data_IF_372667221553
#
_entry.id   IF_372667221553
#
_cell.length_a   1.000
_cell.length_b   1.000
_cell.length_c   1.000
_cell.angle_alpha   90.00
_cell.angle_beta   90.00
_cell.angle_gamma   90.00
#
_symmetry.space_group_name_H-M   'P 1'
#
loop_
_entity.id
_entity.type
_entity.pdbx_description
1 polymer ?
#
# COMPACT_ATOMS: atom_id res chain seq x y z
N UNK A 1 -0.47 -8.68 -14.18
CA UNK A 1 -0.30 -7.83 -13.73
C UNK A 1 1.01 -7.66 -12.84
N UNK A 2 2.24 -8.20 -12.32
CA UNK A 2 2.81 -8.25 -11.46
C UNK A 2 3.78 -6.90 -11.38
N UNK A 3 3.17 -5.77 -11.05
CA UNK A 3 3.63 -4.49 -10.77
C UNK A 3 5.04 -5.19 -9.51
N UNK A 4 6.00 -4.82 -9.66
CA UNK A 4 7.02 -4.56 -8.99
C UNK A 4 8.03 -2.82 -9.05
N UNK A 5 7.73 -2.67 -7.54
CA UNK A 5 8.27 -0.83 -7.56
C UNK A 5 9.12 -0.89 -6.56
N UNK A 6 10.89 -0.15 -6.91
CA UNK A 6 11.69 -0.04 -5.79
C UNK A 6 11.32 1.69 -5.28
N UNK A 7 11.68 1.62 -4.31
CA UNK A 7 11.76 2.62 -3.57
C UNK A 7 13.03 3.22 -3.50
N UNK A 8 13.41 4.34 -4.24
CA UNK A 8 14.52 5.03 -3.38
C UNK A 8 14.13 6.86 -2.60
N UNK A 9 14.67 6.91 -1.70
CA UNK A 9 13.75 8.11 -1.19
C UNK A 9 14.32 9.34 -1.77
N UNK A 10 13.63 10.58 -2.05
CA UNK A 10 13.69 11.51 -2.72
C UNK A 10 12.59 12.03 -3.42
N UNK A 11 12.39 13.39 -3.77
CA UNK A 11 11.14 13.85 -4.34
C UNK A 11 11.24 14.03 -5.78
N UNK A 12 9.73 13.86 -5.72
CA UNK A 12 8.74 13.61 -7.21
C UNK A 12 7.91 14.42 -7.59
N UNK A 13 8.18 14.36 -9.33
CA UNK A 13 6.89 14.77 -10.01
C UNK A 13 6.28 14.55 -11.37
N UNK A 14 5.30 15.25 -11.96
CA UNK A 14 4.09 14.57 -12.26
C UNK A 14 3.28 13.40 -13.26
N UNK A 15 2.50 12.92 -13.35
CA UNK A 15 1.19 12.58 -14.56
C UNK A 15 0.94 11.36 -14.46
N UNK A 16 -0.39 11.58 -14.28
CA UNK A 16 -2.10 10.88 -15.69
C UNK A 16 -1.81 9.22 -16.05
N UNK A 17 -2.92 8.71 -15.89
CA UNK A 17 -3.74 7.47 -16.83
C UNK A 17 -4.47 7.66 -17.66
N UNK A 18 -4.34 7.18 -18.75
CA UNK A 18 -5.48 7.14 -19.80
C UNK A 18 -5.46 5.16 -19.69
N UNK A 19 -6.92 4.99 -19.93
CA UNK A 19 -7.11 3.69 -19.46
C UNK A 19 -7.17 2.66 -20.73
N UNK A 20 -7.20 1.55 -20.49
CA UNK A 20 -7.74 0.38 -22.09
C UNK A 20 -7.54 -1.19 -21.61
N UNK A 21 -8.86 -1.69 -21.40
CA UNK A 21 -8.91 -3.19 -21.17
C UNK A 21 -8.30 -4.25 -22.21
N UNK A 22 -7.75 -5.22 -22.07
CA UNK A 22 -7.47 -6.56 -22.87
C UNK A 22 -7.02 -7.87 -22.50
N UNK A 23 -7.76 -8.74 -22.16
CA UNK A 23 -7.40 -9.76 -21.47
C UNK A 23 -6.08 -10.82 -22.78
N UNK A 24 -5.59 -11.62 -21.47
CA UNK A 24 -4.52 -12.69 -22.04
C UNK A 24 -3.76 -13.05 -21.09
N UNK A 25 -4.05 -13.94 -20.19
CA UNK A 25 -3.27 -14.28 -19.35
C UNK A 25 -1.62 -15.07 -19.90
N UNK A 26 -0.72 -14.19 -19.54
CA UNK A 26 0.87 -13.96 -19.92
C UNK A 26 1.61 -13.56 -18.47
N UNK A 27 1.88 -14.29 -17.57
CA UNK A 27 2.69 -13.40 -16.61
C UNK A 27 3.98 -13.23 -17.01
N UNK A 28 4.11 -11.76 -17.54
CA UNK A 28 5.90 -11.36 -17.62
C UNK A 28 6.02 -10.28 -15.86
N UNK A 29 7.28 -10.25 -16.19
CA UNK A 29 7.69 -9.92 -14.68
C UNK A 29 8.52 -8.71 -15.31
N UNK A 30 7.93 -7.34 -14.53
CA UNK A 30 8.77 -6.02 -14.71
C UNK A 30 9.31 -5.49 -13.75
N UNK A 31 10.71 -4.88 -13.61
CA UNK A 31 11.09 -4.44 -12.02
C UNK A 31 11.51 -3.24 -12.33
N UNK A 32 11.37 -2.09 -11.31
CA UNK A 32 11.62 -0.95 -11.11
C UNK A 32 12.95 -0.43 -10.39
N UNK A 33 13.64 0.89 -10.22
CA UNK A 33 14.88 1.47 -9.58
C UNK A 33 14.66 2.90 -10.24
N UNK A 34 15.29 3.69 -9.18
CA UNK A 34 15.30 5.36 -9.21
C UNK A 34 16.83 5.54 -9.31
N UNK A 35 16.42 7.32 -9.94
CA UNK A 35 18.17 7.72 -10.30
C UNK A 35 17.35 9.07 -10.17
N UNK A 36 18.42 10.29 -9.19
CA UNK A 36 18.95 11.48 -9.32
C UNK A 36 18.45 12.26 -11.03
N UNK A 37 17.76 13.29 -10.85
CA UNK A 37 17.59 14.29 -11.74
C UNK A 37 18.23 15.00 -12.95
N UNK A 38 20.05 15.08 -12.04
CA UNK A 38 20.84 15.71 -12.46
C UNK A 38 21.55 15.37 -14.00
N UNK A 39 21.41 14.64 -14.62
CA UNK A 39 21.91 13.92 -15.76
C UNK A 39 21.12 14.19 -17.08
N UNK A 40 19.82 15.22 -16.95
CA UNK A 40 18.81 14.67 -17.54
C UNK A 40 18.94 16.19 -19.12
N UNK A 41 19.67 17.16 -18.90
CA UNK A 41 19.57 18.11 -19.71
C UNK A 41 19.81 18.11 -21.65
N UNK A 42 20.35 16.67 -22.05
CA UNK A 42 20.59 16.32 -23.41
C UNK A 42 19.67 15.57 -23.99
N UNK A 43 18.45 15.06 -23.45
CA UNK A 43 17.84 14.40 -24.04
C UNK A 43 15.83 15.10 -24.47
N UNK A 44 15.87 16.14 -24.60
CA UNK A 44 14.10 16.98 -24.79
C UNK A 44 14.34 17.06 -26.31
N UNK A 45 15.46 16.99 -27.07
CA UNK A 45 14.86 17.08 -28.89
C UNK A 45 14.17 16.11 -29.44
N UNK A 46 13.89 15.08 -28.96
CA UNK A 46 13.40 14.00 -29.98
C UNK A 46 11.62 13.71 -29.54
N UNK A 47 11.25 14.78 -29.20
CA UNK A 47 9.89 13.98 -28.93
C UNK A 47 8.86 14.79 -29.31
N UNK A 48 8.80 14.68 -30.90
CA UNK A 48 8.00 14.98 -31.94
C UNK A 48 7.00 14.40 -32.70
N UNK A 49 7.25 12.99 -32.82
CA UNK A 49 7.25 12.42 -33.84
C UNK A 49 6.01 10.84 -33.29
N UNK A 50 5.60 10.97 -32.01
CA UNK A 50 5.43 9.68 -31.44
C UNK A 50 3.44 9.88 -31.60
N UNK A 51 2.39 10.95 -32.18
CA UNK A 51 1.47 10.82 -31.94
C UNK A 51 0.58 10.19 -33.26
N UNK A 52 1.44 9.11 -34.21
CA UNK A 52 0.60 8.51 -35.16
C UNK A 52 0.57 6.88 -35.13
N UNK A 53 0.11 6.37 -34.47
CA UNK A 53 -0.77 5.09 -34.91
C UNK A 53 -1.48 4.44 -34.00
N UNK A 54 -2.99 4.25 -34.39
CA UNK A 54 -3.67 3.27 -33.61
C UNK A 54 -4.43 2.73 -34.75
N UNK A 55 -4.74 1.15 -34.19
CA UNK A 55 -5.69 -0.09 -34.53
C UNK A 55 -4.72 -0.92 -35.73
N UNK A 56 -3.97 -2.06 -34.95
CA UNK A 56 -4.29 -2.86 -35.86
C UNK A 56 -4.03 -4.38 -35.04
N UNK A 57 -4.91 -5.39 -35.23
CA UNK A 57 -4.67 -6.39 -34.28
C UNK A 57 -3.67 -7.92 -34.67
N UNK A 58 -3.26 -7.81 -33.66
CA UNK A 58 -2.46 -9.60 -33.20
C UNK A 58 -1.28 -9.54 -34.39
N UNK A 59 -0.56 -8.74 -34.98
CA UNK A 59 0.87 -9.52 -35.13
C UNK A 59 1.58 -9.11 -34.62
N UNK A 60 2.88 -9.81 -33.73
CA UNK A 60 4.04 -9.81 -33.00
C UNK A 60 4.78 -8.99 -34.23
N UNK A 61 5.00 -7.29 -34.02
CA UNK A 61 5.85 -6.50 -34.59
C UNK A 61 7.32 -7.20 -35.18
N UNK A 62 7.77 -7.00 -36.19
CA UNK A 62 9.00 -7.41 -36.76
C UNK A 62 10.18 -6.36 -35.61
N UNK A 63 9.72 -5.19 -34.91
CA UNK A 63 10.23 -4.59 -33.89
C UNK A 63 9.82 -5.05 -32.48
N UNK A 64 9.34 -5.89 -32.37
CA UNK A 64 9.21 -6.72 -31.01
C UNK A 64 9.84 -7.77 -31.29
N UNK A 65 9.95 -8.63 -32.21
CA UNK A 65 11.11 -9.47 -32.53
C UNK A 65 12.50 -9.37 -32.25
N UNK A 66 12.59 -8.05 -33.09
CA UNK A 66 14.57 -7.12 -32.77
C UNK A 66 14.44 -7.43 -31.40
N UNK A 67 13.85 -7.06 -30.60
CA UNK A 67 14.32 -6.56 -29.66
C UNK A 67 13.80 -7.82 -28.66
N UNK A 68 13.38 -9.10 -28.77
CA UNK A 68 13.35 -10.10 -28.16
C UNK A 68 14.92 -10.82 -28.41
N UNK A 69 15.03 -10.50 -29.32
CA UNK A 69 16.79 -11.09 -30.06
C UNK A 69 17.89 -10.05 -29.34
N UNK A 70 16.92 -8.80 -29.13
CA UNK A 70 18.33 -7.91 -28.00
C UNK A 70 18.20 -8.22 -26.98
N UNK A 71 17.18 -9.10 -25.52
CA UNK A 71 17.01 -9.16 -24.75
C UNK A 71 18.52 -10.17 -24.62
N UNK A 72 19.23 -9.89 -23.63
CA UNK A 72 20.13 -10.54 -22.96
C UNK A 72 20.03 -12.14 -22.08
N UNK A 73 20.76 -12.77 -23.23
CA UNK A 73 20.52 -14.24 -22.27
C UNK A 73 21.02 -14.74 -20.90
N UNK A 74 20.54 -15.46 -20.48
CA UNK A 74 20.28 -15.15 -18.80
C UNK A 74 21.65 -16.52 -18.58
N UNK A 75 22.43 -16.41 -17.98
CA UNK A 75 23.86 -17.43 -17.70
C UNK A 75 23.09 -18.20 -16.12
N UNK A 76 23.01 -20.14 -16.80
CA UNK A 76 22.62 -20.73 -15.69
C UNK A 76 23.04 -20.75 -14.52
N UNK A 77 22.27 -20.49 -13.30
CA UNK A 77 23.09 -20.50 -12.34
C UNK A 77 23.09 -22.06 -11.39
N UNK A 78 24.21 -22.60 -11.01
CA UNK A 78 24.21 -23.79 -10.09
C UNK A 78 23.75 -23.46 -8.91
N UNK A 79 23.02 -24.20 -8.28
CA UNK A 79 22.37 -24.35 -7.23
C UNK A 79 23.43 -24.67 -6.09
N UNK A 80 24.00 -23.76 -5.13
CA UNK A 80 24.32 -24.53 -4.15
C UNK A 80 23.31 -25.32 -2.87
N UNK A 81 24.32 -26.11 -1.80
CA UNK A 81 23.56 -26.74 -0.79
C UNK A 81 22.74 -25.07 -0.25
N UNK A 82 21.41 -25.95 0.29
CA UNK A 82 20.55 -24.96 1.26
C UNK A 82 21.26 -24.60 2.38
N UNK A 83 21.90 -23.28 2.78
CA UNK A 83 21.83 -22.90 3.82
C UNK A 83 20.60 -22.53 4.69
N UNK A 84 20.48 -22.76 6.02
CA UNK A 84 19.48 -22.11 6.76
C UNK A 84 19.52 -20.70 6.50
N UNK A 85 18.30 -19.62 6.55
CA UNK A 85 18.26 -18.48 6.35
C UNK A 85 19.12 -17.85 7.71
N UNK A 86 19.82 -16.56 7.41
CA UNK A 86 20.36 -16.18 8.70
C UNK A 86 19.01 -15.76 9.13
N UNK A 87 19.01 -15.92 10.98
CA UNK A 87 18.18 -15.67 11.66
C UNK A 87 18.12 -14.13 11.77
N UNK A 88 17.52 -12.94 11.02
CA UNK A 88 17.36 -11.74 11.58
C UNK A 88 17.02 -11.65 12.78
N UNK A 89 18.23 -10.78 13.18
CA UNK A 89 17.94 -10.21 14.67
C UNK A 89 16.69 -9.87 14.57
N UNK A 90 16.08 -9.50 15.86
CA UNK A 90 15.00 -9.26 16.18
C UNK A 90 14.72 -7.71 15.72
N UNK A 91 14.35 -7.47 14.39
CA UNK A 91 13.90 -5.89 14.02
C UNK A 91 13.59 -5.13 15.61
N UNK A 92 14.41 -4.61 16.38
CA UNK A 92 13.88 -3.73 16.94
C UNK A 92 12.86 -2.74 16.48
N UNK A 93 11.64 -3.12 16.71
CA UNK A 93 10.46 -2.57 16.59
C UNK A 93 10.58 -0.72 17.17
N UNK A 94 10.47 -0.14 15.79
CA UNK A 94 10.47 0.95 15.47
C UNK A 94 8.80 1.30 15.86
N UNK A 95 8.67 1.14 17.50
CA UNK A 95 7.13 1.37 17.90
C UNK A 95 6.31 2.13 18.08
N UNK A 96 7.42 3.83 17.16
CA UNK A 96 6.65 5.03 17.15
C UNK A 96 5.72 4.99 16.09
N UNK A 97 5.65 4.22 14.96
CA UNK A 97 5.06 4.37 13.71
C UNK A 97 3.64 4.63 13.30
N UNK A 98 3.00 3.78 14.27
CA UNK A 98 1.52 3.07 14.22
C UNK A 98 0.43 4.63 15.05
N UNK A 99 0.88 5.38 16.06
CA UNK A 99 0.14 6.37 16.53
C UNK A 99 -0.40 7.51 15.54
N UNK A 100 -0.24 7.69 14.10
CA UNK A 100 -0.76 8.23 13.71
C UNK A 100 -1.87 7.67 13.60
N UNK A 101 -2.35 6.38 13.31
CA UNK A 101 -2.99 5.45 12.03
C UNK A 101 -4.62 5.62 12.98
N UNK A 102 -4.49 5.11 13.94
CA UNK A 102 -6.02 4.95 15.07
C UNK A 102 -6.36 6.38 15.00
N UNK A 103 -5.34 7.34 15.08
CA UNK A 103 -5.78 8.70 15.07
C UNK A 103 -6.67 9.51 13.68
N UNK A 104 -5.98 8.98 12.71
CA UNK A 104 -6.47 9.15 11.18
C UNK A 104 -7.89 8.66 10.89
N UNK A 105 -7.81 6.94 11.47
CA UNK A 105 -8.93 6.32 11.29
C UNK A 105 -9.97 6.51 11.83
N UNK A 106 -9.92 7.50 13.31
CA UNK A 106 -11.23 8.38 13.79
C UNK A 106 -11.30 9.12 13.73
N UNK A 107 -10.32 10.34 13.39
CA UNK A 107 -10.81 11.47 12.29
C UNK A 107 -11.99 11.32 10.90
N UNK A 108 -11.14 10.08 10.51
CA UNK A 108 -12.00 9.51 8.95
C UNK A 108 -13.29 9.16 9.26
N UNK A 109 -13.45 8.15 10.61
CA UNK A 109 -14.86 7.76 11.26
C UNK A 109 -15.43 9.37 11.83
N UNK A 110 -15.47 9.99 12.31
CA UNK A 110 -15.53 11.10 13.15
C UNK A 110 -16.39 12.45 11.36
N UNK A 111 -15.32 12.48 10.69
CA UNK A 111 -15.91 13.19 9.34
C UNK A 111 -17.28 12.80 8.65
N UNK A 112 -16.94 11.69 8.97
CA UNK A 112 -18.43 10.61 8.29
C UNK A 112 -19.70 10.39 8.87
N UNK A 113 -19.27 10.99 10.57
CA UNK A 113 -20.81 11.27 11.01
C UNK A 113 -20.97 12.71 11.15
N UNK A 114 -21.92 12.76 11.20
CA UNK A 114 -22.90 14.58 11.16
C UNK A 114 -22.51 14.71 13.02
N UNK A 115 -22.85 16.03 13.16
CA UNK A 115 -23.01 16.59 14.53
C UNK A 115 -23.37 15.41 16.05
N UNK A 116 -23.91 14.95 15.51
CA UNK A 116 -25.01 14.07 16.57
C UNK A 116 -24.26 12.96 16.50
N UNK A 117 -23.20 11.91 15.36
CA UNK A 117 -22.60 11.01 15.60
C UNK A 117 -22.71 9.93 14.90
N UNK A 118 -24.42 10.25 13.87
CA UNK A 118 -25.19 9.52 13.21
C UNK A 118 -24.51 9.84 11.85
N UNK A 119 -24.80 8.41 11.25
CA UNK A 119 -24.08 8.10 9.79
C UNK A 119 -25.08 8.76 8.92
N UNK A 120 -24.62 9.63 7.83
CA UNK A 120 -25.56 9.55 7.05
C UNK A 120 -26.50 8.07 6.32
N UNK A 121 -27.38 8.40 5.05
CA UNK A 121 -27.62 7.37 4.38
C UNK A 121 -26.30 7.40 3.11
N UNK A 122 -26.42 6.50 2.38
CA UNK A 122 -25.20 6.05 1.64
C UNK A 122 -25.51 6.79 0.70
N UNK A 123 -26.67 7.45 0.02
CA UNK A 123 -26.75 8.49 -1.26
C UNK A 123 -25.94 9.33 -0.34
N UNK A 124 -26.21 10.15 0.64
CA UNK A 124 -26.34 11.42 0.99
C UNK A 124 -24.39 11.62 1.54
N UNK A 125 -23.76 10.45 1.73
CA UNK A 125 -22.63 10.32 2.35
C UNK A 125 -21.63 11.31 1.49
N UNK A 126 -20.98 12.52 0.98
CA UNK A 126 -20.42 13.37 0.60
C UNK A 126 -18.77 12.70 0.95
N UNK A 127 -18.59 12.79 2.00
CA UNK A 127 -16.74 12.26 2.55
C UNK A 127 -16.89 10.59 2.10
N UNK A 128 -15.72 10.67 1.07
CA UNK A 128 -15.34 9.46 0.53
C UNK A 128 -14.55 8.86 1.81
N UNK A 129 -14.94 6.88 0.93
CA UNK A 129 -13.92 5.63 1.53
C UNK A 129 -12.75 6.50 2.09
N UNK A 130 -11.62 6.29 2.99
CA UNK A 130 -10.64 6.39 3.90
C UNK A 130 -9.50 6.43 3.14
N UNK A 131 -9.39 5.89 1.63
CA UNK A 131 -8.10 6.03 0.45
C UNK A 131 -8.49 7.46 -0.13
N UNK A 132 -10.27 7.24 -0.49
CA UNK A 132 -10.52 8.63 -1.31
C UNK A 132 -10.48 9.81 -0.47
N UNK A 133 -10.82 9.86 0.70
CA UNK A 133 -10.60 10.75 2.01
C UNK A 133 -9.07 11.39 1.71
N UNK A 134 -7.94 10.76 2.53
CA UNK A 134 -6.79 11.12 2.42
C UNK A 134 -5.95 11.30 0.68
N UNK A 135 -6.52 10.74 -0.17
CA UNK A 135 -6.55 11.41 -1.55
C UNK A 135 -6.87 12.35 -2.05
N UNK A 136 -8.29 13.09 -1.17
CA UNK A 136 -8.70 14.34 -1.33
C UNK A 136 -7.93 15.40 -0.65
N UNK A 137 -7.13 15.18 0.38
CA UNK A 137 -6.31 15.80 1.31
C UNK A 137 -4.71 16.03 0.93
N UNK A 138 -4.55 15.31 0.11
CA UNK A 138 -2.87 15.28 0.01
C UNK A 138 -2.55 15.73 -1.62
N UNK A 139 -2.27 17.17 -1.87
CA UNK A 139 -1.59 18.03 -3.16
C UNK A 139 -1.01 16.24 -3.76
N UNK A 140 -1.42 16.82 -5.14
CA UNK A 140 -0.87 15.51 -6.09
C UNK A 140 0.31 15.58 -6.31
N UNK A 141 1.27 14.62 -5.92
CA UNK A 141 2.41 13.92 -5.71
C UNK A 141 2.65 13.85 -7.17
N UNK A 142 4.02 13.76 -7.73
CA UNK A 142 4.33 13.77 -8.96
C UNK A 142 4.94 12.96 -9.30
N UNK A 143 4.94 11.93 -9.82
CA UNK A 143 5.70 10.98 -10.19
C UNK A 143 6.81 10.66 -10.62
N UNK A 144 7.72 10.38 -10.21
CA UNK A 144 9.38 10.05 -10.63
C UNK A 144 9.38 9.14 -11.90
N UNK A 145 10.07 10.15 -12.99
CA UNK A 145 10.55 9.44 -14.28
C UNK A 145 11.54 8.58 -14.47
N UNK A 146 12.14 8.27 -13.49
CA UNK A 146 13.47 7.40 -13.87
C UNK A 146 13.22 5.78 -13.37
N UNK A 147 12.79 5.48 -14.79
CA UNK A 147 12.96 4.47 -14.95
C UNK A 147 13.89 3.01 -15.52
N UNK A 148 14.59 2.42 -14.76
CA UNK A 148 15.22 1.48 -15.55
C UNK A 148 14.25 -0.11 -15.86
N UNK A 149 13.94 -0.38 -16.81
CA UNK A 149 13.23 -1.34 -17.36
C UNK A 149 14.07 -2.57 -17.40
N UNK A 150 14.44 -3.38 -16.55
CA UNK A 150 15.24 -5.06 -17.05
C UNK A 150 13.87 -6.49 -17.02
N UNK A 151 13.60 -6.35 -18.62
CA UNK A 151 12.38 -7.00 -19.01
C UNK A 151 13.50 -8.51 -19.19
N UNK A 152 12.98 -9.82 -18.54
CA UNK A 152 13.37 -11.09 -19.00
C UNK A 152 11.91 -11.61 -19.65
N UNK A 153 12.77 -12.65 -20.66
CA UNK A 153 11.24 -13.35 -21.56
C UNK A 153 10.96 -14.53 -20.87
N UNK A 154 12.00 -14.92 -19.70
CA UNK A 154 11.67 -16.02 -19.02
C UNK A 154 11.09 -15.76 -17.87
N UNK A 155 10.21 -17.13 -17.07
CA UNK A 155 9.46 -16.79 -15.68
C UNK A 155 10.45 -16.62 -14.96
N UNK A 156 9.89 -16.10 -13.54
CA UNK A 156 11.40 -15.79 -12.54
C UNK A 156 11.73 -17.15 -12.23
N UNK A 157 12.75 -17.62 -12.60
CA UNK A 157 13.61 -18.56 -11.82
C UNK A 157 14.85 -17.96 -11.07
N UNK A 158 15.46 -19.12 -10.94
CA UNK A 158 16.44 -18.71 -9.92
C UNK A 158 17.99 -18.11 -10.75
N UNK A 159 18.26 -18.46 -11.92
CA UNK A 159 18.95 -17.59 -12.45
C UNK A 159 18.74 -16.69 -13.48
N UNK A 160 17.40 -16.29 -13.47
CA UNK A 160 16.53 -14.96 -13.86
C UNK A 160 16.77 -13.76 -12.84
N UNK A 161 16.51 -14.14 -11.24
CA UNK A 161 16.70 -13.52 -9.84
C UNK A 161 18.24 -13.24 -9.80
N UNK A 162 19.10 -14.22 -10.16
CA UNK A 162 20.27 -14.36 -10.19
C UNK A 162 20.97 -12.57 -10.85
N UNK A 163 20.77 -13.19 -11.73
CA UNK A 163 21.30 -11.79 -12.59
C UNK A 163 20.46 -10.50 -12.38
N UNK A 164 19.24 -10.49 -12.20
CA UNK A 164 18.91 -8.96 -11.28
C UNK A 164 19.67 -8.44 -10.15
N UNK A 165 19.74 -9.80 -9.58
CA UNK A 165 20.63 -9.55 -7.88
C UNK A 165 22.13 -8.94 -8.36
N UNK A 166 22.81 -9.44 -9.31
CA UNK A 166 24.00 -9.25 -9.91
C UNK A 166 23.78 -7.72 -10.34
N UNK A 167 23.32 -7.31 -10.97
CA UNK A 167 23.08 -6.40 -11.76
C UNK A 167 22.27 -5.04 -11.11
N UNK A 168 21.78 -5.68 -9.87
CA UNK A 168 21.53 -4.49 -8.45
C UNK A 168 22.34 -4.34 -7.48
N UNK A 169 23.43 -5.58 -7.81
CA UNK A 169 25.07 -5.13 -6.53
C UNK A 169 25.71 -4.26 -7.05
N UNK A 170 25.65 -4.70 -8.63
CA UNK A 170 26.70 -3.58 -9.28
C UNK A 170 26.34 -2.39 -9.40
N UNK A 171 24.99 -1.55 -9.56
CA UNK A 171 24.37 -0.51 -9.52
C UNK A 171 24.44 0.06 -7.99
N UNK A 172 24.39 -0.59 -6.91
CA UNK A 172 24.19 -0.48 -5.66
C UNK A 172 26.13 0.40 -5.21
N UNK A 173 27.24 -0.13 -5.85
CA UNK A 173 28.44 -0.06 -5.97
C UNK A 173 28.80 1.29 -7.02
N UNK A 174 28.25 1.61 -7.72
CA UNK A 174 28.25 1.84 -8.73
C UNK A 174 27.93 3.94 -8.55
N UNK A 175 26.33 3.54 -7.86
CA UNK A 175 25.69 4.83 -7.10
C UNK A 175 26.03 4.80 -5.71
N UNK A 176 26.58 4.34 -5.30
CA UNK A 176 27.14 4.64 -3.79
C UNK A 176 25.69 4.75 -2.96
N UNK A 177 25.20 3.45 -3.21
CA UNK A 177 24.03 3.23 -2.46
C UNK A 177 23.90 2.58 -1.26
N UNK A 178 24.01 3.09 -0.14
CA UNK A 178 24.15 2.02 1.01
C UNK A 178 23.11 0.89 1.12
N UNK A 179 22.01 1.13 0.79
CA UNK A 179 21.47 -0.28 0.27
C UNK A 179 20.25 -0.04 -0.59
N UNK A 180 19.32 -1.21 -1.20
CA UNK A 180 18.48 -1.36 -2.32
C UNK A 180 17.67 -1.95 -1.84
N UNK A 181 16.22 -1.89 -1.78
CA UNK A 181 14.68 -2.42 -1.60
C UNK A 181 14.87 -3.14 -3.18
N UNK A 182 15.19 -5.04 -2.88
CA UNK A 182 14.76 -5.59 -4.13
C UNK A 182 13.26 -6.18 -3.57
N UNK A 183 12.10 -5.67 -4.47
CA UNK A 183 10.56 -6.16 -4.02
C UNK A 183 10.23 -7.36 -5.43
N UNK A 184 9.66 -8.14 -4.40
CA UNK A 184 9.27 -9.01 -4.67
C UNK A 184 7.35 -9.38 -4.63
N UNK A 185 7.02 -10.16 -6.08
CA UNK A 185 6.00 -11.07 -5.34
C UNK A 185 6.25 -12.73 -5.14
N UNK A 186 5.63 -13.19 -4.24
CA UNK A 186 5.72 -13.93 -3.51
C UNK A 186 7.08 -15.00 -3.71
N UNK A 187 6.48 -15.85 -5.16
CA UNK A 187 7.74 -16.51 -5.81
C UNK A 187 8.96 -16.38 -5.71
N UNK A 188 9.33 -14.78 -6.51
CA UNK A 188 10.50 -13.41 -6.44
C UNK A 188 11.03 -13.66 -5.23
N UNK A 189 10.72 -12.95 -4.29
CA UNK A 189 10.76 -12.72 -2.85
C UNK A 189 11.52 -13.93 -2.05
N UNK A 190 10.94 -15.42 -2.32
CA UNK A 190 11.48 -16.36 -1.69
C UNK A 190 12.59 -16.44 -2.20
N UNK A 191 13.07 -16.90 -4.10
CA UNK A 191 14.25 -16.89 -4.53
C UNK A 191 15.35 -15.63 -4.37
N UNK A 192 15.31 -14.36 -3.67
CA UNK A 192 15.43 -13.53 -3.86
C UNK A 192 15.97 -13.90 -2.08
N UNK A 193 15.44 -14.11 -1.63
CA UNK A 193 16.24 -14.40 0.14
C UNK A 193 16.79 -16.12 0.24
N UNK A 194 16.42 -16.52 -1.02
CA UNK A 194 17.61 -17.71 -1.42
C UNK A 194 18.76 -17.63 -1.26
N UNK A 195 18.66 -16.71 -2.56
CA UNK A 195 19.92 -16.28 -3.22
C UNK A 195 20.85 -15.53 -2.00
N UNK A 196 20.21 -14.84 -1.61
CA UNK A 196 20.74 -13.77 -0.66
C UNK A 196 21.35 -14.55 0.48
N UNK A 197 20.57 -16.16 0.97
CA UNK A 197 21.28 -16.37 2.24
C UNK A 197 22.62 -17.29 1.73
N UNK A 198 22.73 -17.99 0.00
CA UNK A 198 23.57 -18.65 -0.17
C UNK A 198 24.71 -17.86 -0.68
N UNK A 199 24.94 -16.52 -0.20
CA UNK A 199 25.86 -15.68 -0.65
C UNK A 199 25.41 -14.45 0.20
N UNK A 200 25.81 -14.25 1.62
CA UNK A 200 25.39 -13.30 2.34
C UNK A 200 26.11 -12.07 1.81
N UNK A 201 27.77 -11.97 1.90
CA UNK A 201 28.26 -10.85 1.23
C UNK A 201 28.16 -9.76 0.42
N UNK A 202 28.09 -10.66 -0.48
CA UNK A 202 27.92 -10.55 -2.19
C UNK A 202 26.04 -9.29 -2.46
N UNK A 203 25.68 -10.10 -1.65
CA UNK A 203 24.25 -9.52 -1.59
C UNK A 203 23.70 -8.68 -0.43
N UNK A 204 24.83 -8.54 0.95
CA UNK A 204 24.23 -7.87 1.96
C UNK A 204 23.59 -6.44 1.95
N UNK A 205 23.33 -5.85 0.96
CA UNK A 205 22.86 -4.20 0.97
C UNK A 205 21.99 -4.31 0.02
N UNK A 206 21.42 -5.61 -0.52
CA UNK A 206 20.23 -6.06 -1.23
C UNK A 206 19.03 -6.37 0.36
N UNK A 207 17.78 -5.42 0.32
CA UNK A 207 17.27 -5.87 1.20
C UNK A 207 15.74 -6.32 0.56
N UNK A 208 15.27 -7.50 0.44
CA UNK A 208 14.22 -8.21 -0.10
C UNK A 208 13.37 -7.66 0.78
N UNK A 209 12.43 -7.22 -0.19
CA UNK A 209 10.98 -6.99 0.04
C UNK A 209 9.66 -7.53 -0.41
N UNK A 210 8.95 -8.46 0.42
CA UNK A 210 7.81 -8.73 -0.11
C UNK A 210 7.07 -7.38 -0.76
N UNK A 211 6.37 -7.36 -1.52
CA UNK A 211 5.49 -6.66 -2.52
C UNK A 211 4.33 -5.65 -1.17
N UNK A 212 4.18 -4.37 -1.63
CA UNK A 212 2.95 -4.06 -0.18
C UNK A 212 2.11 -4.76 -0.69
N UNK A 213 1.78 -5.43 -1.92
CA UNK A 213 0.16 -5.48 -2.23
C UNK A 213 -0.04 -7.03 -1.25
N UNK A 214 1.32 -7.70 -1.64
CA UNK A 214 0.94 -9.23 -0.94
C UNK A 214 1.28 -9.25 0.31
N UNK A 215 1.63 -8.43 1.43
CA UNK A 215 2.03 -8.15 2.51
C UNK A 215 0.75 -7.33 3.00
N UNK A 216 0.07 -6.58 2.33
CA UNK A 216 -1.65 -6.44 2.84
C UNK A 216 -2.09 -7.73 2.38
N UNK A 217 -1.90 -8.68 1.53
CA UNK A 217 -3.13 -10.01 1.48
C UNK A 217 -2.96 -10.77 2.60
N UNK A 218 -1.81 -10.65 2.90
CA UNK A 218 -1.27 -11.75 3.81
C UNK A 218 -1.47 -10.82 5.22
N UNK A 219 -1.81 -9.78 5.89
CA UNK A 219 -2.16 -9.19 6.74
C UNK A 219 -3.82 -9.44 6.59
N UNK A 220 -4.44 -9.15 5.46
CA UNK A 220 -5.87 -9.13 5.67
C UNK A 220 -6.34 -11.05 5.74
N UNK A 221 -5.57 -11.59 5.40
CA UNK A 221 -5.44 -13.50 5.71
C UNK A 221 -5.38 -13.47 6.88
N UNK A 222 -4.06 -12.86 7.55
CA UNK A 222 -4.39 -13.45 9.12
C UNK A 222 -5.19 -12.81 10.27
N UNK A 223 -5.82 -11.12 9.49
CA UNK A 223 -6.98 -10.76 10.42
C UNK A 223 -8.29 -11.80 10.32
N UNK A 224 -8.55 -12.04 9.01
CA UNK A 224 -9.66 -13.12 8.90
C UNK A 224 -9.51 -14.60 9.15
N UNK A 225 -8.48 -15.05 8.72
CA UNK A 225 -8.25 -16.20 9.81
C UNK A 225 -8.40 -16.51 11.22
N UNK A 226 -8.32 -15.49 11.82
CA UNK A 226 -8.88 -14.80 13.60
C UNK A 226 -9.80 -14.85 13.81
N UNK A 227 -10.70 -14.27 12.93
CA UNK A 227 -11.70 -13.57 13.03
C UNK A 227 -12.99 -14.58 11.81
N UNK A 228 -12.17 -16.07 11.65
CA UNK A 228 -13.23 -16.63 11.12
C UNK A 228 -14.06 -17.37 12.22
N UNK A 229 -15.38 -17.42 11.55
CA UNK A 229 -16.52 -18.41 12.90
C UNK A 229 -16.78 -17.16 14.33
N UNK A 230 -16.38 -16.03 13.79
CA UNK A 230 -16.79 -14.85 14.85
C UNK A 230 -17.85 -14.13 14.39
N UNK A 231 -18.97 -15.00 13.57
CA UNK A 231 -19.72 -13.97 13.05
C UNK A 231 -19.45 -12.47 11.98
N UNK A 232 -18.43 -12.48 12.03
CA UNK A 232 -17.82 -11.03 11.08
C UNK A 232 -18.47 -10.90 9.56
N UNK A 233 -18.22 -12.64 8.53
CA UNK A 233 -18.71 -12.63 7.85
C UNK A 233 -20.53 -12.46 7.97
N UNK A 234 -21.01 -12.93 8.87
CA UNK A 234 -22.82 -12.73 8.66
C UNK A 234 -22.80 -11.14 8.62
N UNK A 235 -22.22 -10.57 9.65
CA UNK A 235 -22.81 -8.89 9.83
C UNK A 235 -22.58 -8.91 8.33
N UNK A 236 -21.24 -8.73 8.00
CA UNK A 236 -20.55 -8.08 6.49
C UNK A 236 -21.80 -8.37 5.42
N UNK A 237 -22.26 -9.87 5.04
CA UNK A 237 -23.47 -9.97 4.25
C UNK A 237 -24.53 -9.49 4.85
N UNK A 238 -24.84 -9.64 5.72
CA UNK A 238 -26.58 -9.02 6.51
C UNK A 238 -26.76 -7.22 5.78
N UNK A 239 -25.51 -6.59 6.33
CA UNK A 239 -25.28 -5.19 6.26
C UNK A 239 -24.99 -5.00 4.66
N UNK A 240 -25.71 -5.74 3.39
CA UNK A 240 -25.28 -5.87 2.42
C UNK A 240 -24.00 -5.48 1.24
N UNK A 241 -22.52 -5.22 2.27
CA UNK A 241 -21.67 -5.10 2.22
C UNK A 241 -21.04 -5.91 1.08
N UNK A 242 -21.16 -7.24 1.44
CA UNK A 242 -20.60 -8.58 0.16
C UNK A 242 -21.22 -9.77 0.09
N UNK A 243 -21.49 -10.12 -1.20
CA UNK A 243 -22.44 -11.23 -1.26
C UNK A 243 -21.58 -12.45 -0.33
N UNK A 244 -23.02 -13.22 0.20
CA UNK A 244 -22.26 -15.10 0.63
C UNK A 244 -21.33 -15.92 0.22
N UNK A 245 -21.44 -15.95 -0.98
CA UNK A 245 -20.58 -17.17 -1.75
C UNK A 245 -18.74 -15.87 -2.03
N UNK A 246 -18.97 -14.84 -1.83
CA UNK A 246 -17.61 -13.80 -2.18
C UNK A 246 -16.93 -13.35 -0.75
N UNK A 247 -17.31 -13.98 0.63
CA UNK A 247 -16.54 -13.04 1.37
C UNK A 247 -15.41 -13.70 1.87
N UNK A 248 -15.33 -15.72 2.06
CA UNK A 248 -14.28 -16.01 1.84
C UNK A 248 -13.12 -14.95 0.93
N UNK A 249 -13.26 -15.24 -0.10
CA UNK A 249 -12.47 -15.00 -1.23
C UNK A 249 -12.22 -13.77 -0.99
N UNK A 250 -12.63 -12.24 -0.37
CA UNK A 250 -12.32 -11.21 -0.33
C UNK A 250 -11.01 -10.94 0.99
N UNK A 251 -12.01 -11.58 1.75
CA UNK A 251 -11.31 -11.70 3.29
C UNK A 251 -9.80 -12.36 3.03
N UNK A 252 -9.93 -13.00 2.55
CA UNK A 252 -8.17 -13.49 1.97
C UNK A 252 -7.80 -13.19 0.91
N UNK A 253 -7.63 -12.15 1.11
CA UNK A 253 -7.16 -10.61 -0.30
C UNK A 253 -7.35 -11.80 -1.37
N UNK A 254 -7.82 -12.37 -1.93
CA UNK A 254 -8.29 -12.64 -3.51
C UNK A 254 -8.78 -11.81 -4.17
N UNK A 255 -10.03 -10.71 -3.72
CA UNK A 255 -10.36 -9.51 -4.16
C UNK A 255 -10.26 -8.45 -3.26
N UNK A 256 -8.68 -7.99 -3.34
CA UNK A 256 -7.92 -7.08 -2.35
C UNK A 256 -8.95 -6.13 -2.34
N UNK A 257 -9.40 -5.17 -3.27
CA UNK A 257 -9.89 -4.23 -2.76
C UNK A 257 -11.76 -4.18 -2.25
N UNK A 258 -11.95 -5.43 -2.45
CA UNK A 258 -13.69 -6.23 -1.75
C UNK A 258 -13.07 -6.03 -0.25
N UNK A 259 -12.18 -7.09 0.06
CA UNK A 259 -11.76 -7.34 1.76
C UNK A 259 -11.20 -6.34 1.99
N UNK A 260 -10.30 -5.31 1.41
CA UNK A 260 -10.44 -4.14 2.87
C UNK A 260 -11.28 -3.01 2.85
N UNK A 261 -12.25 -3.02 2.04
CA UNK A 261 -13.50 -2.39 2.19
C UNK A 261 -14.19 -3.23 3.40
N UNK A 262 -14.23 -4.34 2.96
CA UNK A 262 -14.90 -5.19 4.62
C UNK A 262 -14.52 -4.86 5.57
N UNK A 263 -13.49 -5.10 5.73
CA UNK A 263 -12.21 -4.44 7.33
C UNK A 263 -12.17 -3.45 7.20
N UNK A 264 -12.75 -2.68 6.60
CA UNK A 264 -12.35 -0.60 6.80
C UNK A 264 -13.95 -0.44 7.63
N UNK A 265 -14.94 -0.73 6.82
CA UNK A 265 -16.49 -0.82 7.19
C UNK A 265 -16.66 -1.35 8.42
N UNK A 266 -15.95 -2.54 8.66
CA UNK A 266 -16.65 -3.28 10.12
C UNK A 266 -15.55 -2.24 11.09
N UNK A 267 -14.50 -1.92 10.94
CA UNK A 267 -13.47 -1.07 11.56
C UNK A 267 -14.19 -0.13 12.33
N UNK A 268 -15.02 1.16 10.63
CA UNK A 268 -15.86 2.03 10.81
C UNK A 268 -17.20 2.14 11.89
N UNK A 269 -17.64 1.12 11.53
CA UNK A 269 -18.75 0.69 12.13
C UNK A 269 -18.56 0.54 13.58
N UNK A 270 -17.24 0.02 14.33
CA UNK A 270 -16.94 0.11 15.98
C UNK A 270 -16.32 1.05 16.23
N UNK A 271 -15.89 2.08 15.63
CA UNK A 271 -15.16 3.41 15.81
C UNK A 271 -16.71 4.02 16.02
N UNK A 272 -17.13 4.24 15.29
CA UNK A 272 -18.23 5.14 14.90
C UNK A 272 -19.57 5.04 16.07
N UNK A 273 -19.51 4.05 16.64
CA UNK A 273 -20.73 3.90 17.88
C UNK A 273 -19.60 4.15 19.57
N UNK A 274 -18.33 3.67 19.61
CA UNK A 274 -17.51 4.13 20.39
C UNK A 274 -17.74 5.62 20.03
N UNK A 275 -17.40 6.47 19.60
CA UNK A 275 -17.19 7.70 18.87
C UNK A 275 -18.62 8.63 19.27
N UNK A 276 -19.46 8.15 18.64
CA UNK A 276 -20.72 8.84 19.14
C UNK A 276 -21.35 8.89 20.52
N UNK A 277 -21.02 7.84 21.52
CA UNK A 277 -20.79 7.67 22.80
C UNK A 277 -20.10 8.42 23.84
N UNK A 278 -18.58 8.58 23.06
CA UNK A 278 -17.63 9.09 23.85
C UNK A 278 -16.70 10.26 23.49
N UNK A 279 -16.50 10.47 22.18
CA UNK A 279 -15.84 11.18 21.58
C UNK A 279 -16.81 12.91 21.54
N UNK A 280 -18.08 12.87 21.02
CA UNK A 280 -18.44 13.49 20.10
C UNK A 280 -19.35 14.38 21.31
N UNK A 281 -19.75 14.50 22.54
CA UNK A 281 -19.96 14.91 23.64
C UNK A 281 -18.60 15.70 24.57
N UNK A 282 -17.95 15.26 23.78
CA UNK A 282 -16.77 15.68 24.70
C UNK A 282 -15.76 16.27 23.97
N UNK A 283 -15.85 16.57 22.66
CA UNK A 283 -15.07 17.69 21.36
C UNK A 283 -15.24 19.08 21.95
N UNK A 284 -14.02 19.35 22.01
CA UNK A 284 -13.88 21.01 22.14
C UNK A 284 -14.39 21.96 21.38
N UNK A 285 -14.58 23.50 21.27
CA UNK A 285 -15.24 23.95 19.63
C UNK A 285 -14.14 23.95 18.70
N UNK A 286 -12.99 23.85 19.26
CA UNK A 286 -11.94 23.96 17.79
C UNK A 286 -11.82 22.65 17.00
N UNK A 287 -11.89 21.36 17.53
CA UNK A 287 -11.87 20.01 17.45
C UNK A 287 -13.37 20.24 16.05
N UNK A 288 -14.72 20.94 16.79
CA UNK A 288 -15.67 20.63 15.98
C UNK A 288 -15.85 21.19 14.42
N UNK A 289 -15.12 22.31 14.63
CA UNK A 289 -14.44 23.88 13.53
C UNK A 289 -13.92 23.00 12.57
N UNK A 290 -12.85 22.01 13.01
CA UNK A 290 -11.77 21.67 11.82
C UNK A 290 -12.30 20.54 11.36
N UNK A 291 -13.40 19.64 12.16
CA UNK A 291 -14.30 18.67 11.73
C UNK A 291 -15.24 19.37 10.24
N UNK A 292 -15.86 20.01 10.91
CA UNK A 292 -16.76 21.01 9.93
C UNK A 292 -16.32 21.53 8.66
N UNK A 293 -14.85 22.00 8.38
CA UNK A 293 -14.40 22.46 7.22
C UNK A 293 -13.66 20.93 6.75
N UNK A 294 -14.13 19.79 7.51
CA UNK A 294 -13.03 18.60 6.57
C UNK A 294 -14.34 17.91 6.09
N UNK A 295 -15.92 18.19 6.72
CA UNK A 295 -16.94 17.96 6.18
C UNK A 295 -17.41 18.44 4.75
N UNK A 296 -17.09 20.08 4.52
CA UNK A 296 -17.45 20.87 3.58
C UNK A 296 -16.63 20.00 2.49
N UNK A 297 -17.33 20.02 1.31
CA UNK A 297 -16.01 19.49 0.10
C UNK A 297 -15.98 20.77 -0.67
N UNK A 298 -16.84 21.92 -0.19
CA UNK A 298 -16.64 23.04 -1.40
C UNK A 298 -15.35 23.86 -0.71
N UNK A 299 -15.00 23.70 0.16
CA UNK A 299 -13.76 24.12 0.53
C UNK A 299 -12.70 23.91 0.08
N UNK A 300 -11.22 24.76 -0.19
CA UNK A 300 -10.17 24.43 -1.10
C UNK A 300 -9.99 23.45 -0.21
N UNK A 301 -8.75 22.19 -1.11
CA UNK A 301 -7.96 21.07 -0.35
C UNK A 301 -7.43 21.86 0.28
N UNK A 302 -6.21 22.87 -0.10
CA UNK A 302 -5.28 23.50 1.30
C UNK A 302 -6.32 24.18 2.61
N UNK A 303 -6.97 24.13 2.64
CA UNK A 303 -7.92 24.69 4.05
C UNK A 303 -8.83 23.72 4.66
N UNK A 304 -9.09 21.71 3.71
CA UNK A 304 -8.97 20.79 4.63
C UNK A 304 -7.90 20.05 4.90
N UNK A 305 -6.62 20.29 4.20
CA UNK A 305 -5.43 19.37 4.08
C UNK A 305 -5.09 20.19 5.78
N UNK A 306 -5.03 21.17 6.34
CA UNK A 306 -4.49 22.07 7.44
C UNK A 306 -5.60 21.85 8.12
N UNK A 307 -6.77 21.71 8.44
CA UNK A 307 -7.95 21.20 9.46
C UNK A 307 -7.94 19.88 9.63
N UNK A 308 -7.12 18.98 8.35
CA UNK A 308 -6.62 17.43 8.97
C UNK A 308 -5.40 17.53 9.73
N UNK A 309 -4.31 18.34 9.30
CA UNK A 309 -2.91 18.77 10.25
C UNK A 309 -3.24 18.90 11.39
N UNK A 310 -4.38 20.11 11.79
CA UNK A 310 -4.14 20.53 13.42
C UNK A 310 -5.19 19.04 14.22
N UNK A 311 -5.97 18.58 13.47
CA UNK A 311 -6.68 17.60 14.00
C UNK A 311 -5.38 16.16 14.51
N UNK A 312 -4.43 15.86 13.68
CA UNK A 312 -3.55 14.74 13.88
C UNK A 312 -2.27 15.85 15.06
N UNK A 313 -2.25 16.71 14.96
CA UNK A 313 -1.50 17.52 16.19
C UNK A 313 -2.40 18.02 17.32
N UNK A 314 -3.77 17.89 17.15
CA UNK A 314 -4.70 18.18 18.53
C UNK A 314 -4.18 17.52 19.80
N UNK A 315 -4.00 17.53 20.68
CA UNK A 315 -3.41 17.07 21.92
C UNK A 315 -4.92 16.49 23.02
N UNK A 316 -5.88 16.91 22.83
CA UNK A 316 -7.01 16.88 23.49
C UNK A 316 -7.56 15.89 22.82
N UNK A 317 -7.68 16.13 21.61
CA UNK A 317 -8.36 14.83 20.84
C UNK A 317 -7.67 13.32 20.78
N UNK A 318 -6.16 13.86 21.24
CA UNK A 318 -5.11 12.42 21.19
C UNK A 318 -5.54 11.69 22.52
N UNK A 319 -5.93 12.65 23.81
CA UNK A 319 -6.22 11.87 24.85
C UNK A 319 -7.75 11.64 25.01
N UNK A 320 -8.67 12.12 24.29
CA UNK A 320 -9.79 11.83 23.80
C UNK A 320 -9.53 9.99 23.51
N UNK A 321 -9.20 10.16 22.79
CA UNK A 321 -8.95 8.64 21.62
C UNK A 321 -8.21 7.77 22.75
N UNK A 322 -6.79 8.20 23.55
CA UNK A 322 -6.56 7.39 24.77
C UNK A 322 -7.28 6.55 25.54
N UNK A 323 -8.51 7.63 25.90
CA UNK A 323 -9.20 7.13 26.62
C UNK A 323 -10.42 6.70 26.72
N UNK A 324 -10.63 6.61 24.90
CA UNK A 324 -11.74 5.85 24.05
C UNK A 324 -12.34 4.34 24.36
N UNK A 325 -10.93 3.78 25.15
CA UNK A 325 -10.77 2.34 25.17
C UNK A 325 -10.80 1.93 26.87
N UNK A 326 -10.41 2.68 27.85
CA UNK A 326 -10.53 2.67 28.99
C UNK A 326 -11.29 2.35 30.07
N UNK A 327 -12.30 2.63 29.57
CA UNK A 327 -14.46 2.34 30.33
C UNK A 327 -14.64 1.21 29.52
N UNK A 328 -14.24 0.29 28.61
CA UNK A 328 -14.53 -0.47 28.24
C UNK A 328 -14.66 -1.69 28.89
N UNK A 329 -15.75 -2.44 29.36
CA UNK A 329 -15.26 -3.47 29.87
C UNK A 329 -14.50 -4.47 29.92
N UNK A 330 -13.56 -4.57 30.79
CA UNK A 330 -12.35 -5.42 31.08
C UNK A 330 -13.14 -7.07 30.85
N UNK A 331 -13.84 -7.21 29.15
CA UNK A 331 -14.25 -8.76 29.08
C UNK A 331 -13.64 -8.99 27.98
N UNK A 332 -13.14 -10.84 27.71
CA UNK A 332 -13.06 -11.20 26.48
C UNK A 332 -13.70 -10.55 25.07
N UNK A 333 -14.16 -10.22 25.37
CA UNK A 333 -15.17 -9.68 24.15
C UNK A 333 -14.92 -8.80 23.47
N UNK A 334 -14.30 -7.34 24.51
CA UNK A 334 -13.81 -6.00 24.35
C UNK A 334 -12.00 -6.42 24.07
N UNK A 335 -11.60 -7.37 24.24
CA UNK A 335 -10.24 -7.45 24.00
C UNK A 335 -10.23 -8.07 22.32
N UNK A 336 -11.05 -8.84 22.38
CA UNK A 336 -11.69 -9.69 20.73
C UNK A 336 -11.27 -8.53 19.85
N UNK A 337 -12.33 -7.54 20.03
CA UNK A 337 -12.44 -6.40 19.02
C UNK A 337 -11.45 -5.58 19.05
N UNK A 338 -10.82 -5.01 19.71
CA UNK A 338 -9.31 -4.11 20.46
C UNK A 338 -8.59 -4.69 19.26
N UNK A 339 -8.27 -6.18 19.33
CA UNK A 339 -7.47 -7.17 18.75
C UNK A 339 -7.66 -6.39 17.22
N UNK A 340 -8.85 -6.70 17.11
CA UNK A 340 -9.51 -6.40 15.58
C UNK A 340 -8.97 -5.27 14.91
N UNK A 341 -9.24 -3.93 15.63
CA UNK A 341 -9.51 -2.83 15.50
C UNK A 341 -7.44 -2.43 15.30
N UNK A 342 -6.95 -3.28 16.17
CA UNK A 342 -5.51 -2.77 15.89
C UNK A 342 -4.72 -3.71 14.84
N UNK A 343 -5.03 -4.58 14.67
CA UNK A 343 -4.92 -5.41 13.26
C UNK A 343 -5.08 -5.00 12.29
N UNK A 344 -6.17 -3.90 11.95
CA UNK A 344 -6.40 -3.39 11.24
C UNK A 344 -6.06 -1.90 10.61
N UNK A 345 -5.82 -1.64 11.63
CA UNK A 345 -5.19 0.02 11.66
C UNK A 345 -3.52 -0.35 11.68
N UNK A 346 -3.05 -1.53 11.88
CA UNK A 346 -1.68 -2.14 11.06
C UNK A 346 -1.50 -2.51 9.64
N UNK A 347 -2.81 -2.87 9.23
CA UNK A 347 -2.92 -2.86 7.89
C UNK A 347 -3.01 -1.42 7.00
N UNK A 348 -3.86 -0.84 7.61
CA UNK A 348 -4.34 0.89 7.22
C UNK A 348 -3.22 1.29 6.97
N UNK A 349 -2.35 1.59 8.34
CA UNK A 349 -0.99 1.87 8.34
C UNK A 349 -0.11 1.60 6.98
N UNK A 350 -0.01 0.02 6.71
CA UNK A 350 0.45 0.15 5.96
C UNK A 350 -0.16 0.46 4.27
N UNK A 351 -1.19 0.35 4.16
CA UNK A 351 -1.85 0.90 2.67
C UNK A 351 -1.39 2.68 3.18
N UNK A 352 -1.49 3.52 3.94
CA UNK A 352 -1.23 4.72 3.69
C UNK A 352 0.14 4.85 3.80
N UNK A 353 1.07 4.15 4.32
CA UNK A 353 2.40 4.36 3.91
C UNK A 353 2.80 3.99 2.84
N UNK A 354 2.53 2.89 1.94
CA UNK A 354 2.70 2.73 0.37
C UNK A 354 2.09 3.75 -0.36
N UNK A 355 0.57 4.33 -0.16
CA UNK A 355 0.58 5.67 -1.14
C UNK A 355 1.23 7.43 -0.82
N UNK A 356 1.54 7.32 0.50
CA UNK A 356 2.16 8.45 0.67
C UNK A 356 4.24 8.49 0.39
N UNK A 357 4.10 7.40 0.21
CA UNK A 357 5.59 6.55 0.20
C UNK A 357 6.54 7.12 0.98
N UNK A 358 5.88 7.06 2.41
CA UNK A 358 6.84 7.32 3.60
C UNK A 358 7.12 4.88 3.73
N UNK A 359 8.07 5.30 4.17
CA UNK A 359 8.56 3.58 4.27
C UNK A 359 9.79 3.46 5.41
N UNK A 360 9.58 4.96 6.64
CA UNK A 360 10.16 4.82 7.68
C UNK A 360 9.41 4.30 8.84
#
# INVERSE_FOLDING_TARGET
>A
MTCFYCVISGPCMTLNLDGGGGGGTGHRCNWMFLQRLDHLAQKEKNIQDAHKRTKDAKTVSQALTEKVSEMQAVTPYRTSKRGEPPICPKPTTFSSSTEPQPKRSIIHALVRANENGDRPDAAEQTIPSYNGFHASLNKEQSKSKAYFHMSYNQLPNKSVVNDIMEKLSHIIITKHMPIAFLVGDHPVYVLVTLLKAENPDKYRDIVPFLGPFHTQCVMMSAIYKRYKGSELEDVLVAAGVIAERSVDSALKGKHYKRGLRCLRLMYEALVSQLAKERLIPNLTEGTRENLDILRNTSLSQEARAAAHSALEDDADLQDLITKLFSHVDVSDMADYWRDFLSMTDSLMQNVHAVHICNWE
#
